data_IF_511052161243
#
_entry.id   IF_511052161243
#
_cell.length_a   1.000
_cell.length_b   1.000
_cell.length_c   1.000
_cell.angle_alpha   90.00
_cell.angle_beta   90.00
_cell.angle_gamma   90.00
#
_symmetry.space_group_name_H-M   'P 1'
#
loop_
_entity.id
_entity.type
_entity.pdbx_description
1 polymer ?
#
# COMPACT_ATOMS: atom_id res chain seq x y z
N UNK A 1 12.70 5.99 25.43
CA UNK A 1 12.76 6.34 24.13
C UNK A 1 14.39 5.41 23.18
N UNK A 2 14.96 4.97 24.31
CA UNK A 2 15.95 4.62 23.70
C UNK A 2 16.69 3.24 23.70
N UNK A 3 15.27 2.73 24.41
CA UNK A 3 15.27 0.72 24.10
C UNK A 3 15.12 0.34 23.07
N UNK A 4 14.25 1.15 22.17
CA UNK A 4 13.86 0.95 21.01
C UNK A 4 14.96 0.74 19.97
N UNK A 5 15.43 2.46 19.88
CA UNK A 5 16.58 2.71 19.27
C UNK A 5 17.88 1.35 19.57
N UNK A 6 18.48 1.21 20.57
CA UNK A 6 19.15 0.07 20.89
C UNK A 6 18.81 -1.10 20.41
N UNK A 7 17.19 -1.96 20.06
CA UNK A 7 16.96 -3.02 19.72
C UNK A 7 17.41 -2.84 17.93
N UNK A 8 16.85 -1.83 17.56
CA UNK A 8 17.34 -1.62 15.84
C UNK A 8 18.48 -1.67 15.60
N UNK A 9 19.32 -0.96 16.20
CA UNK A 9 21.31 -1.15 16.53
C UNK A 9 21.77 -2.33 16.58
N UNK A 10 21.28 -3.18 17.78
CA UNK A 10 21.85 -4.23 18.32
C UNK A 10 21.25 -5.54 17.89
N UNK A 11 20.04 -5.59 17.22
CA UNK A 11 19.48 -6.78 16.65
C UNK A 11 20.21 -7.42 15.84
N UNK A 12 20.23 -8.69 15.63
CA UNK A 12 20.76 -9.42 14.25
C UNK A 12 19.73 -8.92 12.84
N UNK A 13 19.94 -8.20 11.96
CA UNK A 13 19.60 -7.48 10.72
C UNK A 13 18.46 -8.66 10.11
N UNK A 14 18.60 -9.70 10.18
CA UNK A 14 17.82 -10.49 9.51
C UNK A 14 16.40 -10.76 10.12
N UNK A 15 16.81 -10.79 11.50
CA UNK A 15 15.26 -10.94 12.05
C UNK A 15 14.25 -9.44 12.52
N UNK A 16 15.12 -8.71 11.92
CA UNK A 16 14.91 -7.24 12.25
C UNK A 16 13.79 -7.02 10.97
N UNK A 17 14.83 -7.52 9.68
CA UNK A 17 14.21 -7.44 8.36
C UNK A 17 12.59 -8.50 8.09
N UNK A 18 13.25 -9.40 8.95
CA UNK A 18 12.10 -10.56 8.97
C UNK A 18 10.22 -10.10 9.70
N UNK A 19 11.04 -9.61 10.43
CA UNK A 19 9.82 -8.91 11.80
C UNK A 19 8.56 -7.62 11.23
N UNK A 20 9.64 -6.78 10.76
CA UNK A 20 8.92 -5.63 9.40
C UNK A 20 8.32 -6.53 8.21
N UNK A 21 9.21 -6.60 7.20
CA UNK A 21 8.99 -7.25 6.29
C UNK A 21 8.05 -8.11 5.71
N UNK A 22 7.75 -9.17 6.91
CA UNK A 22 6.69 -9.69 6.75
C UNK A 22 5.44 -9.31 6.64
N UNK A 23 4.63 -8.75 7.53
CA UNK A 23 3.46 -8.13 7.74
C UNK A 23 3.46 -6.50 6.78
N UNK A 24 4.17 -6.05 6.59
CA UNK A 24 4.33 -5.10 5.55
C UNK A 24 3.95 -5.93 4.00
N UNK A 25 4.84 -7.14 3.76
CA UNK A 25 4.58 -7.88 2.35
C UNK A 25 3.22 -8.37 2.14
N UNK A 26 2.13 -9.00 3.38
CA UNK A 26 1.13 -9.15 3.40
C UNK A 26 -0.03 -8.23 3.53
N UNK A 27 0.47 -7.01 4.06
CA UNK A 27 -0.09 -6.05 3.68
C UNK A 27 -0.57 -5.51 2.20
N UNK A 28 0.82 -5.46 1.52
CA UNK A 28 0.93 -5.14 0.54
C UNK A 28 -0.23 -6.22 -0.20
N UNK A 29 0.10 -7.49 -0.26
CA UNK A 29 -0.19 -8.42 -1.53
C UNK A 29 -2.13 -8.40 -0.86
N UNK A 30 -3.28 -8.41 0.74
CA UNK A 30 -4.22 -8.03 0.48
C UNK A 30 -4.17 -6.42 -0.10
N UNK A 31 -3.78 -5.75 0.06
CA UNK A 31 -3.71 -4.46 -0.80
C UNK A 31 -4.12 -4.69 -2.45
N UNK A 32 -2.93 -5.01 -2.77
CA UNK A 32 -3.20 -5.39 -4.59
C UNK A 32 -4.46 -6.50 -4.88
N UNK A 33 -4.87 -7.36 -4.21
CA UNK A 33 -6.13 -8.01 -4.11
C UNK A 33 -6.95 -7.57 -3.84
N UNK A 34 -7.29 -6.24 -3.10
CA UNK A 34 -8.26 -5.36 -3.01
C UNK A 34 -8.39 -5.11 -4.19
N UNK A 35 -7.33 -4.07 -5.02
CA UNK A 35 -7.63 -3.13 -5.83
C UNK A 35 -8.29 -4.57 -7.21
N UNK A 36 -7.47 -5.57 -7.35
CA UNK A 36 -7.74 -6.66 -8.45
C UNK A 36 -9.67 -6.98 -8.44
N UNK A 37 -9.89 -7.18 -6.96
CA UNK A 37 -11.08 -7.87 -7.24
C UNK A 37 -12.22 -6.55 -7.30
N UNK A 38 -11.83 -5.10 -6.77
CA UNK A 38 -12.86 -4.09 -7.01
C UNK A 38 -12.80 -3.94 -8.67
N UNK A 39 -11.41 -3.63 -9.25
CA UNK A 39 -11.68 -3.91 -10.72
C UNK A 39 -12.60 -4.81 -11.40
N UNK A 40 -12.19 -6.15 -11.18
CA UNK A 40 -13.43 -7.14 -11.32
C UNK A 40 -15.02 -7.04 -11.18
N UNK A 41 -14.98 -6.81 -10.31
CA UNK A 41 -16.45 -5.83 -9.46
C UNK A 41 -17.19 -5.19 -10.35
N UNK A 42 -16.25 -3.57 -10.08
CA UNK A 42 -16.49 -2.54 -11.46
C UNK A 42 -16.86 -3.22 -12.90
N UNK A 43 -15.78 -4.36 -13.26
CA UNK A 43 -16.02 -4.30 -14.69
C UNK A 43 -16.99 -5.03 -14.88
N UNK A 44 -17.50 -6.50 -13.93
CA UNK A 44 -18.64 -7.39 -14.59
C UNK A 44 -20.44 -6.39 -13.85
N UNK A 45 -19.89 -5.49 -12.82
CA UNK A 45 -21.13 -4.97 -12.52
C UNK A 45 -21.49 -3.67 -13.14
N UNK A 46 -20.75 -2.86 -13.58
CA UNK A 46 -20.71 -1.57 -14.60
C UNK A 46 -19.93 -1.57 -15.74
N UNK A 47 -19.67 -2.28 -15.86
CA UNK A 47 -18.96 -2.67 -17.59
C UNK A 47 -17.23 -1.68 -17.92
N UNK A 48 -16.75 -2.21 -18.97
CA UNK A 48 -15.47 -1.92 -19.25
C UNK A 48 -15.67 -0.40 -19.31
N UNK A 49 -16.86 0.84 -20.06
CA UNK A 49 -16.89 1.98 -19.40
C UNK A 49 -16.48 2.38 -17.93
N UNK A 50 -16.81 1.93 -16.93
CA UNK A 50 -15.95 2.57 -15.78
C UNK A 50 -14.78 1.69 -15.31
N UNK A 51 -14.03 0.97 -15.69
CA UNK A 51 -12.75 0.95 -15.84
C UNK A 51 -11.84 1.87 -16.46
N UNK A 52 -12.92 2.41 -17.82
CA UNK A 52 -11.94 3.55 -18.84
C UNK A 52 -12.13 4.90 -17.31
N UNK A 53 -12.92 4.94 -17.03
CA UNK A 53 -13.00 6.28 -16.12
C UNK A 53 -12.18 5.98 -14.81
N UNK A 54 -12.03 5.06 -14.01
CA UNK A 54 -11.47 4.98 -13.13
C UNK A 54 -10.02 5.10 -13.57
N UNK A 55 -9.32 4.71 -14.78
CA UNK A 55 -8.24 4.86 -15.38
C UNK A 55 -7.82 6.22 -15.70
N UNK A 56 -8.78 7.20 -15.84
CA UNK A 56 -8.89 8.78 -16.53
C UNK A 56 -8.64 9.32 -14.92
N UNK A 57 -8.95 8.66 -14.24
CA UNK A 57 -9.16 9.72 -12.61
C UNK A 57 -7.60 9.05 -11.71
N UNK A 58 -7.30 8.21 -12.09
CA UNK A 58 -6.02 7.64 -11.91
C UNK A 58 -4.99 9.08 -11.33
N UNK A 59 -4.37 9.73 -12.43
CA UNK A 59 -4.05 10.75 -12.21
C UNK A 59 -4.28 11.51 -11.11
N UNK A 60 -5.21 12.18 -10.55
CA UNK A 60 -6.02 13.31 -9.55
C UNK A 60 -5.89 12.55 -8.48
N UNK A 61 -6.22 11.23 -8.36
CA UNK A 61 -6.01 10.06 -6.86
C UNK A 61 -4.54 9.75 -6.93
N UNK A 62 -3.46 10.17 -7.77
CA UNK A 62 -2.19 10.28 -7.35
C UNK A 62 -1.53 11.25 -6.54
N UNK A 63 -2.07 12.61 -6.93
CA UNK A 63 -1.95 14.11 -6.57
C UNK A 63 -1.96 14.06 -5.35
N UNK A 64 -3.40 13.38 -4.67
CA UNK A 64 -3.99 13.67 -3.32
C UNK A 64 -2.99 12.51 -2.52
N UNK A 65 -2.66 10.83 -3.11
CA UNK A 65 -1.66 9.85 -2.19
C UNK A 65 -0.43 10.57 -2.44
N UNK A 66 -0.12 11.47 -3.10
CA UNK A 66 1.39 12.52 -2.95
C UNK A 66 1.08 13.25 -1.68
N UNK A 67 0.37 13.68 -1.83
CA UNK A 67 -0.38 14.62 -0.69
C UNK A 67 -0.08 13.95 0.97
N UNK A 68 -1.15 12.96 0.48
CA UNK A 68 -1.42 12.20 1.87
C UNK A 68 0.14 11.31 2.59
N UNK A 69 0.35 11.41 1.70
CA UNK A 69 2.31 10.38 2.20
C UNK A 69 2.93 11.20 2.18
N UNK A 70 3.01 12.76 2.16
CA UNK A 70 3.86 13.64 2.51
C UNK A 70 3.40 14.10 3.82
N UNK A 71 2.33 14.11 4.25
CA UNK A 71 1.82 14.58 5.92
C UNK A 71 1.87 13.52 6.83
N UNK A 72 1.42 11.94 6.31
CA UNK A 72 1.85 10.85 6.66
C UNK A 72 2.78 10.47 7.00
N UNK A 73 3.44 10.39 6.36
CA UNK A 73 4.90 9.26 6.03
C UNK A 73 5.70 10.14 6.26
N UNK A 74 5.72 11.33 5.34
CA UNK A 74 6.92 12.45 5.53
C UNK A 74 7.21 12.98 6.94
#
# INVERSE_FOLDING_TARGET
MNAKRERLLNENLRKLLFKFSLPTVIGMIVASLYNLVDTIFVGKGVGPMAIAAITLVMPIMMVFLAIATMIGIG
#
